data_IF_292764904347
#
_entry.id   IF_292764904347
#
_cell.length_a   1.000
_cell.length_b   1.000
_cell.length_c   1.000
_cell.angle_alpha   90.00
_cell.angle_beta   90.00
_cell.angle_gamma   90.00
#
_symmetry.space_group_name_H-M   'P 1'
#
loop_
_entity.id
_entity.type
_entity.pdbx_description
1 polymer ?
#
# COMPACT_ATOMS: atom_id res chain seq x y z
N UNK A 1 -13.47 3.20 -8.69
CA UNK A 1 -12.31 2.86 -7.84
C UNK A 1 -11.60 4.18 -8.46
N UNK A 2 -10.52 4.80 -7.45
CA UNK A 2 -10.35 6.18 -7.90
C UNK A 2 -8.62 5.86 -7.97
N UNK A 3 -7.75 5.33 -6.94
CA UNK A 3 -6.47 4.42 -7.02
C UNK A 3 -6.64 3.26 -7.28
N UNK A 4 -5.76 2.79 -8.27
CA UNK A 4 -5.44 1.68 -9.02
C UNK A 4 -4.36 0.99 -7.87
N UNK A 5 -3.81 1.27 -7.17
CA UNK A 5 -2.67 0.15 -6.31
C UNK A 5 -3.56 0.34 -4.54
N UNK A 6 -4.87 0.42 -4.41
CA UNK A 6 -5.17 0.22 -3.06
C UNK A 6 -4.92 -1.64 -2.84
N UNK A 7 -4.85 -1.39 -1.43
CA UNK A 7 -5.11 -2.96 -1.15
C UNK A 7 -6.51 -2.88 -0.31
N UNK A 8 -6.73 -1.85 0.29
CA UNK A 8 -7.80 -1.62 1.18
C UNK A 8 -8.96 -0.55 0.30
N UNK A 9 -9.90 -0.41 0.59
CA UNK A 9 -10.70 0.72 0.48
C UNK A 9 -10.49 1.59 1.95
N UNK A 10 -10.58 2.95 1.60
CA UNK A 10 -10.46 3.81 2.54
C UNK A 10 -11.95 4.27 3.43
N UNK A 11 -12.74 4.42 2.26
CA UNK A 11 -14.61 5.31 2.99
C UNK A 11 -14.81 4.45 3.74
N UNK A 12 -15.39 3.32 3.41
CA UNK A 12 -15.42 2.20 4.17
C UNK A 12 -15.12 1.79 5.37
N UNK A 13 -14.20 1.62 5.52
CA UNK A 13 -13.21 1.11 7.02
C UNK A 13 -13.24 2.31 8.03
N UNK A 14 -13.08 3.94 7.51
CA UNK A 14 -13.36 4.88 7.82
C UNK A 14 -14.48 5.19 8.07
N UNK A 15 -15.89 5.01 7.73
CA UNK A 15 -17.51 4.95 8.43
C UNK A 15 -17.00 4.01 9.16
N UNK A 16 -16.97 2.88 9.24
CA UNK A 16 -17.31 1.67 10.33
C UNK A 16 -16.63 2.31 11.26
N UNK A 17 -15.11 2.50 11.69
CA UNK A 17 -14.59 3.01 12.90
C UNK A 17 -15.22 4.74 13.16
N UNK A 18 -15.38 5.48 12.34
CA UNK A 18 -15.76 6.60 12.95
C UNK A 18 -17.37 6.28 13.71
N UNK A 19 -18.25 5.36 12.90
CA UNK A 19 -19.68 5.01 13.75
C UNK A 19 -19.39 4.41 15.22
N UNK A 20 -18.63 3.62 15.12
CA UNK A 20 -17.96 2.92 16.37
C UNK A 20 -17.91 3.88 17.50
N UNK A 21 -16.84 4.72 17.19
CA UNK A 21 -15.85 6.04 17.91
C UNK A 21 -16.70 7.42 18.09
N UNK A 22 -18.07 7.12 17.86
CA UNK A 22 -18.95 8.63 17.47
C UNK A 22 -19.38 9.38 19.03
N UNK A 23 -18.99 8.18 20.04
CA UNK A 23 -19.23 9.24 21.17
C UNK A 23 -18.27 9.83 21.28
N UNK A 24 -16.91 9.57 21.34
CA UNK A 24 -15.31 10.04 21.34
C UNK A 24 -15.20 11.28 20.56
N UNK A 25 -15.91 10.94 19.30
CA UNK A 25 -16.18 12.34 18.94
C UNK A 25 -16.39 13.93 19.28
N UNK A 26 -17.55 13.52 19.87
CA UNK A 26 -18.87 14.51 19.93
C UNK A 26 -18.69 14.85 21.45
N UNK A 27 -17.76 14.24 22.23
CA UNK A 27 -17.58 14.70 23.70
C UNK A 27 -16.30 14.77 23.99
N UNK A 28 -15.23 15.14 24.65
CA UNK A 28 -13.76 15.23 24.88
C UNK A 28 -13.62 14.07 26.18
N UNK A 29 -14.16 13.30 25.81
CA UNK A 29 -13.68 12.17 27.08
C UNK A 29 -12.01 11.52 27.01
N UNK A 30 -11.49 11.71 26.27
CA UNK A 30 -10.36 11.13 25.94
C UNK A 30 -9.26 11.99 26.56
N UNK A 31 -7.75 11.81 27.58
CA UNK A 31 -7.24 12.58 27.71
C UNK A 31 -6.49 13.69 26.95
N UNK A 32 -6.09 13.35 25.87
CA UNK A 32 -5.39 13.77 24.76
C UNK A 32 -6.22 13.99 23.49
N UNK A 33 -6.12 14.30 22.21
CA UNK A 33 -6.29 14.64 20.95
C UNK A 33 -5.61 13.63 20.49
N UNK A 34 -6.46 12.18 19.87
CA UNK A 34 -6.13 11.35 19.59
C UNK A 34 -6.12 11.31 18.13
N UNK A 35 -5.56 10.75 17.57
CA UNK A 35 -5.34 11.53 15.56
C UNK A 35 -5.51 9.73 15.11
N UNK A 36 -6.47 8.87 14.63
CA UNK A 36 -6.80 8.64 13.97
C UNK A 36 -6.62 8.52 12.42
N UNK A 37 -5.57 7.62 11.65
CA UNK A 37 -5.63 7.64 10.34
C UNK A 37 -5.23 6.40 9.16
N UNK A 38 -5.73 6.68 8.24
CA UNK A 38 -6.10 5.27 7.40
C UNK A 38 -4.97 5.86 6.21
N UNK A 39 -4.41 4.55 5.53
CA UNK A 39 -3.70 4.44 4.31
C UNK A 39 -4.52 3.02 3.48
N UNK A 40 -5.06 3.49 2.48
CA UNK A 40 -5.14 2.55 1.47
C UNK A 40 -3.96 1.68 0.89
N UNK A 41 -3.00 1.83 0.71
CA UNK A 41 -1.61 0.91 0.66
C UNK A 41 -0.41 1.69 1.46
N UNK A 42 1.05 0.75 1.37
CA UNK A 42 1.91 1.43 1.91
C UNK A 42 2.69 2.85 1.13
N UNK A 43 2.12 3.97 0.09
CA UNK A 43 2.47 4.82 -0.33
C UNK A 43 1.69 5.98 0.96
N UNK A 44 1.19 5.39 1.81
CA UNK A 44 1.00 6.62 2.53
C UNK A 44 0.30 7.96 2.38
N UNK A 45 -0.33 8.09 1.77
CA UNK A 45 -0.74 9.52 1.04
C UNK A 45 -1.04 10.53 2.02
N UNK A 46 -0.59 10.75 2.77
CA UNK A 46 -1.15 11.40 4.21
C UNK A 46 -0.06 11.16 5.51
N UNK A 47 -0.43 11.81 6.93
CA UNK A 47 0.52 11.87 7.95
C UNK A 47 -0.07 9.97 8.64
N UNK A 48 -0.20 9.23 8.21
CA UNK A 48 -0.53 8.03 8.52
C UNK A 48 0.43 7.10 8.81
N UNK A 49 2.17 7.49 8.76
CA UNK A 49 3.24 6.91 9.40
C UNK A 49 3.67 7.41 10.93
N UNK A 50 2.48 8.36 10.87
CA UNK A 50 2.64 9.56 12.34
C UNK A 50 1.14 9.83 12.81
N UNK A 51 0.16 8.41 12.89
CA UNK A 51 -0.95 9.30 13.69
C UNK A 51 -0.72 7.99 14.78
N UNK A 52 -1.33 8.62 16.21
CA UNK A 52 -1.69 7.59 17.32
C UNK A 52 -1.61 6.48 16.81
N UNK A 53 -2.86 6.60 15.93
CA UNK A 53 -3.38 4.93 15.42
C UNK A 53 -3.63 4.85 14.31
N UNK A 54 -2.84 4.14 13.65
CA UNK A 54 -2.66 3.66 11.86
C UNK A 54 -3.19 2.43 11.37
N UNK A 55 -3.87 2.57 10.24
CA UNK A 55 -4.84 1.75 9.54
C UNK A 55 -4.03 1.80 8.61
N UNK A 56 -3.43 0.09 7.89
CA UNK A 56 -2.90 0.11 6.87
C UNK A 56 -3.10 -0.79 5.43
N UNK A 57 -3.34 -1.17 4.67
CA UNK A 57 -3.91 -1.73 3.80
C UNK A 57 -2.32 -2.33 3.29
N UNK A 58 -2.21 -4.00 3.21
CA UNK A 58 -1.00 -4.22 2.47
C UNK A 58 -1.30 -5.08 1.58
N UNK A 59 -0.33 -5.60 0.74
CA UNK A 59 -0.64 -7.06 0.29
C UNK A 59 0.73 -7.96 1.19
N UNK A 60 -0.05 -9.16 0.99
CA UNK A 60 0.73 -10.44 1.41
C UNK A 60 1.32 -11.13 0.37
N UNK A 61 0.83 -10.95 -0.72
CA UNK A 61 1.25 -11.90 -1.81
C UNK A 61 2.42 -11.40 -2.87
N UNK A 62 3.33 -11.85 -3.31
CA UNK A 62 4.59 -11.01 -4.67
C UNK A 62 3.79 -10.83 -5.83
N UNK A 63 3.78 -10.12 -6.59
CA UNK A 63 3.49 -9.51 -7.93
C UNK A 63 3.15 -10.43 -8.88
N UNK A 64 2.37 -10.95 -9.92
CA UNK A 64 2.21 -11.68 -10.69
C UNK A 64 2.78 -11.01 -11.70
N UNK A 65 3.61 -11.56 -12.46
CA UNK A 65 4.26 -10.95 -13.69
C UNK A 65 3.88 -11.25 -14.85
N UNK A 66 3.29 -10.24 -16.00
CA UNK A 66 3.02 -10.20 -17.02
C UNK A 66 3.61 -10.08 -17.91
N UNK A 67 4.53 -10.67 -18.61
CA UNK A 67 6.02 -10.83 -18.85
C UNK A 67 5.52 -10.29 -20.64
N UNK A 68 4.48 -10.44 -21.22
CA UNK A 68 4.47 -9.75 -22.51
C UNK A 68 3.49 -8.46 -22.55
N UNK A 69 3.34 -7.81 -21.85
CA UNK A 69 3.05 -6.37 -21.55
C UNK A 69 4.20 -5.52 -20.91
N UNK A 70 4.74 -6.44 -20.11
CA UNK A 70 5.90 -5.51 -18.75
C UNK A 70 6.94 -4.65 -20.41
N UNK A 71 7.39 -5.71 -21.34
CA UNK A 71 8.19 -5.02 -22.25
C UNK A 71 7.23 -3.88 -23.05
N UNK A 72 5.93 -3.26 -22.73
CA UNK A 72 5.34 -2.70 -23.69
C UNK A 72 4.89 -1.32 -23.04
N UNK A 73 4.82 -1.83 -21.66
CA UNK A 73 4.23 -0.23 -20.87
C UNK A 73 5.39 -0.11 -19.58
N UNK A 74 6.62 -0.79 -19.50
CA UNK A 74 7.45 -0.73 -18.27
C UNK A 74 8.90 -1.02 -18.67
N UNK A 75 9.47 0.67 -18.44
CA UNK A 75 10.84 0.76 -18.34
C UNK A 75 11.68 -0.35 -17.52
N UNK A 76 12.29 -1.54 -18.13
CA UNK A 76 12.73 -2.23 -17.27
C UNK A 76 13.79 -2.02 -15.88
N UNK A 77 14.81 -1.35 -16.33
CA UNK A 77 15.69 -0.82 -15.03
C UNK A 77 15.27 -0.58 -13.96
N UNK A 78 14.01 0.81 -14.30
CA UNK A 78 13.68 1.63 -13.13
C UNK A 78 12.41 0.91 -12.71
N UNK A 79 12.29 -0.08 -13.39
CA UNK A 79 11.32 -1.07 -12.61
C UNK A 79 11.64 -1.78 -11.51
N UNK A 80 12.96 -2.62 -11.68
CA UNK A 80 13.45 -3.02 -10.71
C UNK A 80 14.35 -2.31 -9.58
N UNK A 81 14.89 -1.06 -10.54
CA UNK A 81 15.43 -0.46 -8.97
C UNK A 81 14.45 -0.03 -8.15
N UNK A 82 12.91 0.26 -8.34
CA UNK A 82 12.03 0.30 -7.61
C UNK A 82 11.64 -0.69 -6.24
N UNK A 83 12.45 -1.36 -6.24
CA UNK A 83 12.04 -2.17 -5.21
C UNK A 83 13.08 -2.24 -4.25
N UNK A 84 12.50 -2.55 -3.17
CA UNK A 84 13.76 -1.95 -1.65
C UNK A 84 14.72 -3.26 -1.21
N UNK A 85 14.60 -4.60 -1.70
CA UNK A 85 14.67 -5.39 -1.31
C UNK A 85 15.07 -6.12 -2.87
N UNK A 86 15.45 -5.61 -3.55
CA UNK A 86 16.30 -6.10 -4.66
C UNK A 86 15.60 -7.72 -5.33
N UNK A 87 14.68 -8.23 -5.30
CA UNK A 87 14.16 -9.45 -5.28
C UNK A 87 14.21 -9.86 -6.70
N UNK A 88 14.34 -8.66 -7.51
CA UNK A 88 14.00 -8.92 -8.80
C UNK A 88 15.04 -9.41 -9.95
N UNK A 89 15.08 -10.33 -10.73
CA UNK A 89 16.12 -10.41 -11.50
C UNK A 89 15.96 -10.37 -12.82
N UNK A 90 16.21 -9.66 -13.55
CA UNK A 90 16.15 -9.46 -14.83
C UNK A 90 17.46 -10.32 -16.04
N UNK A 91 16.78 -11.00 -17.11
CA UNK A 91 17.42 -11.96 -18.02
C UNK A 91 17.47 -11.23 -19.26
N UNK A 92 18.35 -10.80 -19.18
CA UNK A 92 19.01 -9.66 -20.25
C UNK A 92 18.76 -10.23 -21.58
N UNK A 93 18.58 -11.48 -22.26
CA UNK A 93 18.27 -11.98 -23.12
C UNK A 93 16.79 -12.50 -23.68
N UNK A 94 15.91 -12.18 -22.80
CA UNK A 94 14.56 -12.66 -23.13
C UNK A 94 13.49 -11.24 -22.65
N UNK A 95 13.98 -9.92 -21.81
CA UNK A 95 13.14 -8.96 -21.60
C UNK A 95 12.18 -9.56 -20.49
N UNK A 96 12.59 -10.76 -19.75
CA UNK A 96 11.75 -11.15 -18.47
C UNK A 96 12.10 -11.11 -17.50
N UNK A 97 11.15 -10.67 -16.35
CA UNK A 97 11.75 -10.09 -15.30
C UNK A 97 10.98 -11.16 -14.32
N UNK A 98 11.39 -11.88 -13.16
CA UNK A 98 11.02 -13.11 -12.16
C UNK A 98 11.67 -12.52 -10.95
N UNK A 99 10.98 -12.69 -10.03
CA UNK A 99 10.59 -11.85 -8.51
C UNK A 99 10.97 -13.24 -7.80
N UNK A 100 12.20 -13.10 -6.95
CA UNK A 100 12.29 -14.31 -5.57
C UNK A 100 10.81 -13.80 -4.65
N UNK A 101 10.24 -14.67 -3.91
CA UNK A 101 9.28 -14.85 -3.46
C UNK A 101 9.41 -15.18 -2.35
N UNK A 102 10.91 -15.11 -1.34
CA UNK A 102 11.08 -15.21 -0.29
C UNK A 102 11.56 -13.73 0.27
N UNK A 103 12.18 -12.72 -0.57
CA UNK A 103 12.69 -11.75 -0.46
C UNK A 103 11.58 -10.30 -0.69
N UNK A 104 10.26 -11.17 -0.94
CA UNK A 104 9.35 -10.04 -1.21
C UNK A 104 8.56 -9.91 -0.49
#
# INVERSE_FOLDING_TARGET
>A
VHCHTPATDASGPVKCVMDALFEHFVEMKLPAKLRIALACCLNMCGAVHCSDIAILGIHRLPPLVDNEKLGKICEVPTTIASCPTSPSAASSKTKKVTVDEEKC
#
